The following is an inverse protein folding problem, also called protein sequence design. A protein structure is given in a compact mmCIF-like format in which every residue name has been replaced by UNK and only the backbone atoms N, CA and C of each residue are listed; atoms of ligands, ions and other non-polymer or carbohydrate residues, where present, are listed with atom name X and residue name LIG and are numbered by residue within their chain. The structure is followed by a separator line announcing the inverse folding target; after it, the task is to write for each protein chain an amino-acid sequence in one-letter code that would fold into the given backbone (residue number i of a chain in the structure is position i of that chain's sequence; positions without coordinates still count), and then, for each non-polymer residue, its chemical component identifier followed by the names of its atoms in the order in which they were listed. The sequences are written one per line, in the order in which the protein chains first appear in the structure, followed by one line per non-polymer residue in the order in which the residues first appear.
data_IF_084304019389
#
_entry.id   IF_084304019389
#
_cell.length_a   1.000
_cell.length_b   1.000
_cell.length_c   1.000
_cell.angle_alpha   90.00
_cell.angle_beta   90.00
_cell.angle_gamma   90.00
#
_symmetry.space_group_name_H-M   'P 1'
#
loop_
_entity.id
_entity.type
_entity.pdbx_description
1 polymer ?
#
# COMPACT_ATOMS: atom_id res chain seq x y z
N UNK A 1 -71.28 17.01 -21.08
CA UNK A 1 -70.40 17.59 -21.64
C UNK A 1 -68.90 16.73 -21.60
N UNK A 2 -68.73 15.86 -22.21
CA UNK A 2 -67.52 16.87 -23.49
C UNK A 2 -65.99 16.96 -23.39
N UNK A 3 -64.82 15.70 -23.55
CA UNK A 3 -64.50 14.85 -24.48
C UNK A 3 -63.48 14.43 -24.48
N UNK A 4 -63.11 12.97 -24.70
CA UNK A 4 -61.91 12.14 -24.65
C UNK A 4 -61.00 12.79 -26.08
N UNK A 5 -59.78 12.92 -25.98
CA UNK A 5 -58.72 12.72 -26.96
C UNK A 5 -57.94 11.07 -26.53
N UNK A 6 -58.32 10.12 -27.68
CA UNK A 6 -58.00 9.58 -29.08
C UNK A 6 -56.33 8.48 -28.33
N UNK A 7 -57.07 7.49 -28.67
CA UNK A 7 -55.80 6.35 -28.75
C UNK A 7 -54.68 6.45 -30.14
N UNK A 8 -53.78 7.02 -29.88
CA UNK A 8 -52.34 7.27 -30.82
C UNK A 8 -51.96 5.70 -31.03
N UNK A 9 -52.28 4.77 -32.34
CA UNK A 9 -52.44 3.79 -32.66
C UNK A 9 -51.18 4.16 -33.69
N UNK A 10 -49.64 3.79 -32.36
CA UNK A 10 -48.55 3.66 -33.21
C UNK A 10 -47.91 2.34 -33.49
N UNK A 11 -48.26 1.70 -34.43
CA UNK A 11 -47.92 0.68 -35.18
C UNK A 11 -46.39 0.27 -35.12
N UNK A 12 -45.62 0.37 -34.03
CA UNK A 12 -44.08 0.07 -34.14
C UNK A 12 -44.14 -1.47 -34.56
N UNK A 13 -43.70 -1.44 -35.78
CA UNK A 13 -43.14 -2.57 -35.77
C UNK A 13 -42.36 -3.59 -34.48
N UNK A 14 -42.78 -4.92 -34.59
CA UNK A 14 -41.98 -5.81 -33.07
C UNK A 14 -41.16 -6.29 -34.36
N UNK A 15 -40.26 -6.44 -33.89
CA UNK A 15 -38.90 -7.09 -35.45
C UNK A 15 -39.18 -8.86 -34.26
N UNK A 16 -39.61 -9.38 -35.40
CA UNK A 16 -39.98 -10.95 -35.76
C UNK A 16 -38.33 -11.59 -35.63
N UNK A 17 -37.78 -11.83 -34.34
CA UNK A 17 -36.79 -13.00 -34.12
C UNK A 17 -37.67 -13.32 -33.36
N UNK A 18 -37.26 -14.49 -33.71
CA UNK A 18 -37.16 -15.94 -33.02
C UNK A 18 -35.74 -16.19 -32.63
N UNK A 19 -35.07 -15.22 -32.08
CA UNK A 19 -33.39 -15.91 -31.53
C UNK A 19 -33.98 -16.78 -30.67
N UNK A 20 -34.09 -18.25 -31.36
CA UNK A 20 -33.95 -19.31 -30.60
C UNK A 20 -32.97 -19.03 -29.53
N UNK A 21 -33.83 -19.43 -28.25
CA UNK A 21 -33.13 -19.48 -26.88
C UNK A 21 -31.97 -20.67 -27.24
N UNK A 22 -30.67 -20.27 -26.86
CA UNK A 22 -29.65 -21.43 -27.01
C UNK A 22 -30.62 -22.74 -26.21
N UNK A 23 -29.82 -23.76 -26.41
CA UNK A 23 -31.00 -24.99 -25.37
C UNK A 23 -29.85 -24.73 -24.54
N UNK A 24 -30.36 -24.41 -23.10
CA UNK A 24 -30.05 -24.46 -21.88
C UNK A 24 -29.77 -25.67 -21.64
N UNK A 25 -28.16 -26.36 -21.17
CA UNK A 25 -28.19 -27.73 -21.02
C UNK A 25 -27.95 -27.73 -19.19
N UNK A 26 -28.00 -28.62 -18.86
CA UNK A 26 -28.00 -28.80 -17.34
C UNK A 26 -26.43 -28.28 -16.71
N UNK A 27 -25.84 -28.40 -17.47
CA UNK A 27 -24.45 -27.70 -16.88
C UNK A 27 -24.20 -26.60 -16.83
N UNK A 28 -25.10 -25.42 -17.71
CA UNK A 28 -25.09 -24.07 -17.78
C UNK A 28 -25.67 -23.87 -16.56
N UNK A 29 -27.03 -24.50 -16.22
CA UNK A 29 -27.62 -24.32 -15.08
C UNK A 29 -27.19 -24.01 -13.63
N UNK A 30 -25.74 -25.49 -13.57
CA UNK A 30 -25.18 -25.18 -12.72
C UNK A 30 -24.40 -24.32 -12.47
N UNK A 31 -23.36 -23.91 -13.49
CA UNK A 31 -22.75 -22.92 -13.64
C UNK A 31 -23.10 -21.34 -13.09
N UNK A 32 -24.51 -21.40 -13.65
CA UNK A 32 -25.67 -20.28 -13.28
C UNK A 32 -25.35 -19.99 -11.33
N UNK A 33 -26.19 -21.53 -11.31
CA UNK A 33 -25.89 -21.21 -9.93
C UNK A 33 -24.96 -21.10 -8.93
N UNK A 34 -23.89 -21.46 -9.45
CA UNK A 34 -22.64 -21.44 -8.65
C UNK A 34 -22.03 -19.68 -8.27
N UNK A 35 -22.63 -18.91 -9.98
CA UNK A 35 -22.00 -17.57 -10.40
C UNK A 35 -22.69 -16.60 -8.86
N UNK A 36 -24.28 -17.11 -9.33
CA UNK A 36 -25.55 -16.59 -8.53
C UNK A 36 -24.84 -16.60 -6.85
N UNK A 37 -24.36 -17.59 -6.25
CA UNK A 37 -24.11 -17.79 -4.88
C UNK A 37 -23.30 -17.31 -4.53
N UNK A 38 -22.30 -16.99 -5.36
CA UNK A 38 -20.82 -16.06 -5.16
C UNK A 38 -21.17 -14.87 -5.25
N UNK A 39 -22.38 -14.17 -6.25
CA UNK A 39 -22.64 -12.84 -5.84
C UNK A 39 -23.42 -12.29 -5.17
N UNK A 40 -23.72 -12.22 -3.58
CA UNK A 40 -24.41 -11.76 -2.81
C UNK A 40 -25.30 -10.86 -3.16
N UNK A 41 -26.71 -10.63 -2.46
CA UNK A 41 -27.88 -9.81 -2.52
C UNK A 41 -27.77 -8.60 -3.10
N UNK A 42 -28.01 -7.97 -3.53
CA UNK A 42 -27.45 -6.40 -4.24
C UNK A 42 -27.86 -5.26 -2.67
N UNK A 43 -26.98 -4.61 -2.52
CA UNK A 43 -26.86 -3.72 -1.58
C UNK A 43 -28.60 -2.99 -1.28
N UNK A 44 -28.84 -3.17 -0.26
CA UNK A 44 -30.08 -2.59 0.08
C UNK A 44 -30.11 -0.78 -0.63
N UNK A 45 -31.52 -0.17 -0.89
CA UNK A 45 -31.53 1.30 -0.81
C UNK A 45 -30.57 1.93 -0.37
N UNK A 46 -30.21 1.49 1.37
CA UNK A 46 -29.57 2.50 1.98
C UNK A 46 -27.83 2.32 1.73
N UNK A 47 -27.18 1.35 1.46
CA UNK A 47 -26.11 0.99 1.00
C UNK A 47 -25.84 1.16 -0.72
N UNK A 48 -26.91 1.58 -1.36
CA UNK A 48 -26.77 2.12 -3.12
C UNK A 48 -26.25 3.25 -3.09
N UNK A 49 -24.97 3.46 -3.23
CA UNK A 49 -23.70 4.47 -3.62
C UNK A 49 -24.26 4.47 -4.60
N UNK A 50 -25.15 5.09 -5.42
CA UNK A 50 -25.12 5.77 -6.74
C UNK A 50 -23.72 5.65 -7.28
N UNK A 51 -23.46 4.70 -7.83
CA UNK A 51 -22.58 4.96 -9.21
C UNK A 51 -22.93 6.02 -10.61
N UNK A 52 -23.06 6.96 -9.79
CA UNK A 52 -23.64 8.21 -11.35
C UNK A 52 -22.18 8.09 -11.80
N UNK A 53 -22.06 7.57 -12.82
CA UNK A 53 -20.72 7.92 -13.97
C UNK A 53 -20.79 9.25 -13.79
N UNK A 54 -19.69 10.22 -13.77
CA UNK A 54 -19.58 11.90 -13.30
C UNK A 54 -19.59 11.41 -15.43
N UNK A 55 -20.96 12.36 -15.90
CA UNK A 55 -21.09 13.38 -16.99
C UNK A 55 -20.51 14.59 -16.29
N UNK A 56 -19.20 15.04 -16.78
CA UNK A 56 -19.24 16.34 -15.59
C UNK A 56 -20.03 17.69 -16.71
N UNK A 57 -21.38 17.83 -16.75
CA UNK A 57 -21.90 18.70 -16.76
C UNK A 57 -21.41 19.83 -15.55
N UNK A 58 -20.70 21.02 -16.13
CA UNK A 58 -20.28 22.25 -15.59
C UNK A 58 -21.75 22.85 -14.96
N UNK A 59 -22.46 22.90 -14.35
CA UNK A 59 -23.45 23.67 -13.67
C UNK A 59 -23.11 24.42 -12.52
N UNK A 60 -22.71 25.99 -12.83
CA UNK A 60 -22.13 26.76 -11.58
C UNK A 60 -23.79 27.09 -10.82
N UNK A 61 -24.29 26.19 -10.12
CA UNK A 61 -25.40 26.61 -9.28
C UNK A 61 -24.99 27.30 -7.89
N UNK A 62 -25.69 28.49 -7.25
CA UNK A 62 -24.99 28.96 -5.91
C UNK A 62 -25.10 28.14 -4.98
N UNK A 63 -24.22 28.36 -4.52
CA UNK A 63 -23.28 27.41 -3.29
C UNK A 63 -23.51 28.11 -1.81
N UNK A 64 -24.08 27.67 -1.27
CA UNK A 64 -24.66 27.64 0.21
C UNK A 64 -23.25 28.78 0.82
N UNK A 65 -23.51 29.69 1.16
CA UNK A 65 -22.50 30.70 2.42
C UNK A 65 -22.09 29.90 3.36
N UNK A 66 -22.55 28.80 3.45
CA UNK A 66 -22.27 28.33 4.96
C UNK A 66 -21.49 27.04 4.55
N UNK A 67 -21.12 26.58 3.29
CA UNK A 67 -20.05 25.87 2.87
C UNK A 67 -19.21 26.79 1.81
N UNK A 68 -17.81 26.63 2.96
CA UNK A 68 -16.76 27.80 2.25
C UNK A 68 -15.89 26.88 0.92
N UNK A 69 -15.22 27.68 0.42
CA UNK A 69 -14.55 26.84 -0.65
C UNK A 69 -13.62 25.45 -0.81
N UNK A 70 -14.12 24.59 -0.92
CA UNK A 70 -13.45 23.61 -1.66
C UNK A 70 -13.22 22.91 -2.63
N UNK A 71 -12.61 24.26 -3.08
CA UNK A 71 -11.79 24.13 -4.76
C UNK A 71 -10.44 24.05 -4.81
N UNK A 72 -10.19 22.67 -4.71
CA UNK A 72 -8.32 22.18 -4.72
C UNK A 72 -7.84 23.08 -5.36
N UNK A 73 -6.34 23.51 -4.33
CA UNK A 73 -5.86 24.70 -4.96
C UNK A 73 -3.92 23.83 -5.70
N UNK A 74 -4.45 23.63 -6.69
CA UNK A 74 -2.63 22.94 -6.86
C UNK A 74 -1.39 23.62 -6.37
N UNK A 75 -0.61 22.52 -5.88
CA UNK A 75 0.58 22.97 -4.95
C UNK A 75 1.70 23.00 -5.46
N UNK A 76 1.65 23.31 -6.91
CA UNK A 76 2.65 23.80 -7.62
C UNK A 76 2.11 25.14 -8.83
N UNK A 77 2.61 26.16 -8.43
CA UNK A 77 2.05 27.12 -9.23
C UNK A 77 2.97 26.90 -10.28
N UNK A 78 2.14 26.77 -11.45
CA UNK A 78 2.57 26.70 -12.78
C UNK A 78 2.59 28.71 -13.07
N UNK A 79 3.76 29.14 -13.14
CA UNK A 79 3.90 30.39 -13.33
C UNK A 79 3.95 30.35 -15.31
N UNK A 80 3.47 31.37 -15.78
CA UNK A 80 3.28 30.88 -17.69
C UNK A 80 4.39 30.98 -18.18
N UNK A 81 5.12 30.09 -18.55
CA UNK A 81 6.68 29.78 -20.11
C UNK A 81 6.12 30.49 -20.88
N UNK A 82 7.31 31.60 -20.60
CA UNK A 82 8.05 32.16 -21.79
C UNK A 82 9.04 30.93 -22.10
N UNK A 83 8.83 31.37 -23.45
CA UNK A 83 10.21 30.19 -24.09
C UNK A 83 11.24 30.75 -24.31
N UNK A 84 12.46 30.55 -23.82
CA UNK A 84 13.45 30.31 -24.29
C UNK A 84 14.39 29.03 -24.11
N UNK A 85 15.07 28.66 -25.49
CA UNK A 85 16.04 27.86 -25.69
C UNK A 85 16.24 26.79 -24.37
N UNK A 86 17.00 25.86 -24.89
CA UNK A 86 17.52 24.29 -24.12
C UNK A 86 18.88 24.79 -23.19
N UNK A 87 19.24 24.95 -22.10
CA UNK A 87 20.63 24.33 -21.11
C UNK A 87 20.37 23.27 -20.48
N UNK A 88 20.96 22.23 -20.62
CA UNK A 88 20.92 20.98 -19.70
C UNK A 88 20.56 21.38 -18.31
N UNK A 89 19.82 21.29 -17.62
CA UNK A 89 19.40 21.51 -15.77
C UNK A 89 20.41 20.29 -15.41
N UNK A 90 22.01 21.03 -14.80
CA UNK A 90 22.57 19.77 -13.90
C UNK A 90 21.33 19.36 -12.91
N UNK A 91 21.87 18.22 -12.76
CA UNK A 91 20.82 17.50 -12.01
C UNK A 91 21.43 18.04 -10.42
N UNK A 92 20.17 18.69 -10.07
CA UNK A 92 20.33 18.64 -8.35
C UNK A 92 21.09 17.89 -8.03
N UNK A 93 21.92 17.92 -7.28
CA UNK A 93 23.02 17.49 -6.35
C UNK A 93 21.72 16.87 -5.26
N UNK A 94 21.30 15.41 -5.04
CA UNK A 94 20.28 15.05 -4.00
C UNK A 94 20.69 15.96 -2.03
N UNK A 95 20.57 17.44 -2.35
CA UNK A 95 20.64 17.69 -0.64
C UNK A 95 20.24 16.10 0.46
N UNK A 96 21.12 16.28 0.81
CA UNK A 96 21.35 14.96 1.82
C UNK A 96 20.18 15.24 2.72
N UNK A 97 18.92 14.73 2.93
CA UNK A 97 17.80 14.88 3.75
C UNK A 97 18.55 13.87 4.59
N UNK A 98 18.61 14.63 5.85
CA UNK A 98 19.02 13.83 7.43
C UNK A 98 18.02 12.47 7.19
N UNK A 99 18.32 11.84 6.88
CA UNK A 99 17.46 10.53 6.49
C UNK A 99 17.08 10.34 8.41
N UNK A 100 16.10 10.97 8.19
CA UNK A 100 15.38 10.15 9.86
C UNK A 100 16.52 9.26 10.32
N UNK A 101 17.13 8.39 11.80
CA UNK A 101 17.56 7.12 12.10
C UNK A 101 16.40 5.57 12.08
N UNK A 102 15.16 6.45 11.43
CA UNK A 102 14.00 5.66 11.44
C UNK A 102 14.26 4.96 10.46
N UNK A 103 14.53 5.67 9.00
CA UNK A 103 14.58 5.38 7.77
C UNK A 103 15.74 4.84 7.58
N UNK A 104 16.98 4.97 8.64
CA UNK A 104 18.55 4.33 7.80
C UNK A 104 17.98 2.61 8.47
N UNK A 105 17.45 2.77 9.66
CA UNK A 105 16.81 1.47 10.58
C UNK A 105 15.97 0.68 9.35
N UNK A 106 15.27 1.08 8.68
CA UNK A 106 14.27 0.30 7.75
C UNK A 106 14.98 0.07 6.64
N UNK A 107 15.96 0.70 6.31
CA UNK A 107 16.71 0.31 5.03
C UNK A 107 17.74 -0.33 5.28
N UNK A 108 17.76 -0.98 6.30
CA UNK A 108 18.99 -2.00 6.87
C UNK A 108 18.16 -3.32 7.02
N UNK A 109 17.00 -2.88 7.34
CA UNK A 109 16.05 -3.94 7.55
C UNK A 109 15.33 -4.71 6.18
N UNK A 110 15.18 -3.51 5.36
CA UNK A 110 15.12 -3.97 4.33
C UNK A 110 15.92 -4.58 3.38
N UNK A 111 17.10 -4.18 3.96
CA UNK A 111 18.49 -5.10 3.02
C UNK A 111 18.64 -6.51 3.65
N UNK A 112 18.43 -6.59 4.90
CA UNK A 112 18.51 -8.01 5.85
C UNK A 112 17.54 -8.43 4.86
N UNK A 113 16.44 -8.53 4.66
CA UNK A 113 15.23 -9.29 4.24
C UNK A 113 15.50 -10.01 2.74
N UNK A 114 16.37 -9.13 1.88
CA UNK A 114 16.66 -9.25 0.81
C UNK A 114 17.36 -10.19 0.68
N UNK A 115 18.73 -9.93 1.70
CA UNK A 115 19.98 -11.25 1.61
C UNK A 115 19.29 -12.34 2.24
N UNK A 116 18.25 -13.05 3.34
CA UNK A 116 17.79 -13.81 3.55
C UNK A 116 17.01 -14.42 2.40
N UNK A 117 16.10 -13.40 1.49
CA UNK A 117 15.60 -13.90 0.33
C UNK A 117 16.16 -14.15 -1.00
N UNK A 118 17.75 -14.75 -0.75
CA UNK A 118 18.61 -14.28 -2.08
C UNK A 118 18.75 -15.34 -2.57
N UNK A 119 18.33 -16.15 -3.45
CA UNK A 119 17.78 -17.38 -4.45
C UNK A 119 18.90 -17.80 -4.35
N UNK A 120 20.65 -17.61 -4.68
CA UNK A 120 21.51 -17.42 -5.37
C UNK A 120 22.15 -17.78 -3.58
N UNK A 121 22.01 -17.54 -2.48
CA UNK A 121 23.05 -17.68 -1.31
C UNK A 121 22.07 -18.96 -0.79
N UNK A 122 20.57 -18.94 -0.63
CA UNK A 122 20.11 -20.11 -0.56
C UNK A 122 20.23 -21.26 -1.43
N UNK A 123 20.51 -21.32 -2.78
CA UNK A 123 21.06 -22.50 -3.18
C UNK A 123 22.22 -23.01 -2.91
N UNK A 124 23.32 -22.13 -2.48
CA UNK A 124 24.48 -22.61 -1.74
C UNK A 124 24.92 -23.05 -0.83
N UNK A 125 24.01 -22.62 0.07
CA UNK A 125 23.62 -23.36 1.73
C UNK A 125 23.54 -24.80 1.46
N UNK A 126 22.04 -24.45 0.29
CA UNK A 126 21.79 -26.28 0.25
C UNK A 126 22.55 -27.07 -0.24
N UNK A 127 23.83 -26.72 -1.12
CA UNK A 127 24.59 -27.36 -1.48
C UNK A 127 25.68 -27.60 -0.40
N UNK A 128 25.92 -26.59 0.22
CA UNK A 128 26.79 -26.95 1.41
C UNK A 128 26.67 -28.05 2.29
N UNK A 129 24.95 -27.85 2.73
CA UNK A 129 24.25 -29.31 3.49
C UNK A 129 24.49 -30.69 2.79
N UNK A 130 24.16 -30.51 1.50
CA UNK A 130 24.50 -31.59 0.28
C UNK A 130 25.51 -32.31 0.50
N UNK A 131 27.22 -31.51 1.19
CA UNK A 131 27.81 -31.76 0.78
C UNK A 131 28.78 -32.00 -0.39
N UNK A 132 28.46 -30.59 -1.36
CA UNK A 132 29.02 -31.29 -2.38
C UNK A 132 29.55 -29.94 -3.15
N UNK A 133 31.07 -30.55 -3.83
CA UNK A 133 31.80 -29.27 -4.01
C UNK A 133 31.00 -27.94 -4.27
N UNK A 134 31.79 -26.77 -3.62
CA UNK A 134 31.64 -25.72 -4.40
C UNK A 134 32.66 -24.94 -4.46
N UNK A 135 32.76 -24.24 -5.65
CA UNK A 135 33.99 -23.44 -5.94
C UNK A 135 34.95 -22.38 -5.09
N UNK A 136 36.07 -22.12 -4.49
CA UNK A 136 36.62 -21.23 -3.81
C UNK A 136 35.99 -20.07 -4.33
N UNK A 137 35.92 -19.43 -5.21
CA UNK A 137 34.63 -18.19 -5.30
C UNK A 137 33.54 -18.18 -5.47
N UNK A 138 33.01 -18.94 -5.20
CA UNK A 138 31.36 -19.17 -4.68
C UNK A 138 31.47 -18.90 -3.11
N UNK A 139 32.46 -19.71 -2.31
CA UNK A 139 32.54 -19.63 -1.37
C UNK A 139 33.26 -18.23 -0.29
N UNK A 140 34.27 -17.45 -1.32
CA UNK A 140 34.70 -16.12 -1.32
C UNK A 140 32.99 -14.93 -1.16
N UNK A 141 32.21 -15.28 -1.75
CA UNK A 141 31.22 -14.59 -2.05
C UNK A 141 29.98 -14.89 -0.81
N UNK A 142 29.97 -16.59 -0.60
CA UNK A 142 29.10 -16.99 0.47
C UNK A 142 29.79 -16.17 1.92
N UNK A 143 31.16 -15.98 1.96
CA UNK A 143 31.50 -15.44 3.35
C UNK A 143 31.45 -13.83 3.34
N UNK A 144 31.56 -13.41 2.19
CA UNK A 144 31.28 -12.04 1.90
C UNK A 144 29.44 -11.21 2.54
N UNK A 145 28.45 -12.11 1.55
CA UNK A 145 27.18 -12.15 2.10
C UNK A 145 26.78 -12.17 3.68
N UNK A 146 27.42 -13.21 4.05
CA UNK A 146 27.36 -13.78 5.95
C UNK A 146 27.84 -12.63 6.44
N UNK A 147 29.06 -12.10 6.10
CA UNK A 147 29.61 -10.97 6.78
C UNK A 147 28.81 -9.53 6.82
N UNK A 148 28.37 -9.64 5.64
CA UNK A 148 27.76 -8.22 5.60
C UNK A 148 25.99 -8.55 6.23
N UNK A 149 25.64 -9.86 6.40
CA UNK A 149 24.44 -10.21 7.36
C UNK A 149 24.86 -9.92 8.52
N UNK A 150 26.11 -10.43 9.38
CA UNK A 150 26.88 -10.02 10.43
C UNK A 150 26.63 -8.31 11.16
N UNK A 151 26.83 -7.76 9.95
CA UNK A 151 27.67 -6.48 9.94
C UNK A 151 26.05 -5.36 10.27
N UNK A 152 25.03 -5.99 9.14
CA UNK A 152 23.42 -5.38 9.29
C UNK A 152 23.17 -5.64 10.52
N UNK A 153 23.30 -6.95 11.24
CA UNK A 153 22.47 -7.17 12.70
C UNK A 153 22.92 -6.45 13.84
N UNK A 154 24.40 -6.68 13.55
CA UNK A 154 24.64 -5.05 14.46
C UNK A 154 24.52 -3.84 14.17
N UNK A 155 24.53 -3.19 13.21
CA UNK A 155 23.80 -2.00 13.48
C UNK A 155 22.28 -1.87 13.19
N UNK A 156 21.55 -2.89 13.36
CA UNK A 156 20.31 -3.04 13.97
C UNK A 156 19.90 -3.28 15.49
N UNK A 157 21.35 -3.44 16.10
CA UNK A 157 21.26 -3.72 17.67
C UNK A 157 20.38 -5.39 17.88
N UNK A 158 20.42 -6.30 16.70
CA UNK A 158 19.70 -7.30 17.22
C UNK A 158 20.95 -8.35 17.35
N UNK A 159 22.61 -7.95 17.50
CA UNK A 159 23.24 -9.15 17.78
C UNK A 159 23.18 -9.26 18.94
N UNK A 160 23.62 -10.87 19.31
CA UNK A 160 23.21 -10.88 20.52
C UNK A 160 24.40 -10.70 21.76
N UNK A 161 25.85 -10.58 20.77
CA UNK A 161 27.09 -10.30 21.97
C UNK A 161 27.06 -9.11 22.59
N UNK A 162 26.13 -8.21 21.89
CA UNK A 162 26.17 -6.93 22.44
C UNK A 162 24.95 -6.93 23.79
N UNK A 163 24.24 -8.12 23.88
CA UNK A 163 23.56 -8.16 24.70
C UNK A 163 24.01 -8.80 26.39
N UNK A 164 24.99 -9.46 26.01
CA UNK A 164 25.43 -10.11 26.98
C UNK A 164 26.38 -9.20 27.73
N UNK A 165 26.56 -7.94 27.99
CA UNK A 165 26.53 -7.08 28.58
C UNK A 165 25.36 -6.00 29.00
N UNK A 166 24.62 -6.99 29.22
CA UNK A 166 22.96 -6.04 30.14
C UNK A 166 23.11 -5.65 31.16
N UNK A 167 24.29 -4.29 31.45
CA UNK A 167 24.18 -3.67 32.31
C UNK A 167 22.45 -2.79 32.10
N UNK A 168 21.90 -2.97 31.52
CA UNK A 168 20.17 -1.93 30.99
C UNK A 168 19.38 -2.73 31.44
N UNK A 169 19.81 -4.12 31.58
CA UNK A 169 17.97 -4.95 31.89
C UNK A 169 18.29 -4.59 33.25
N UNK A 170 19.73 -5.22 34.03
CA UNK A 170 19.87 -5.01 35.23
C UNK A 170 20.06 -3.69 36.14
N UNK A 171 19.89 -2.39 35.19
CA UNK A 171 19.67 -1.66 35.77
C UNK A 171 18.33 -1.25 35.94
N UNK A 172 17.49 -1.19 34.68
CA UNK A 172 16.38 -1.20 35.08
C UNK A 172 15.59 -2.18 35.79
N UNK A 173 15.55 -3.08 35.95
CA UNK A 173 15.44 -4.00 37.55
C UNK A 173 15.46 -3.75 38.38
N UNK A 174 16.92 -3.21 38.87
CA UNK A 174 17.70 -2.30 40.03
C UNK A 174 16.59 -1.07 39.80
N UNK A 175 16.11 -0.10 39.12
CA UNK A 175 15.56 1.06 38.49
C UNK A 175 14.19 0.69 39.51
N UNK A 176 13.34 -0.02 39.21
CA UNK A 176 12.24 -0.96 39.04
C UNK A 176 11.90 -1.27 40.38
N UNK A 177 13.36 -1.89 41.29
CA UNK A 177 13.08 -2.58 42.77
C UNK A 177 13.21 -1.65 43.65
N UNK A 178 14.49 -0.59 43.52
CA UNK A 178 14.47 0.61 44.26
C UNK A 178 13.32 2.04 43.85
N UNK A 179 12.28 1.44 43.02
CA UNK A 179 11.48 1.76 43.37
C UNK A 179 11.24 3.55 42.54
N UNK A 180 12.40 4.19 41.66
CA UNK A 180 12.57 5.66 41.42
C UNK A 180 11.86 5.56 40.13
N UNK A 181 10.63 4.85 39.56
CA UNK A 181 9.95 4.74 38.21
C UNK A 181 9.30 5.87 38.36
N UNK A 182 9.78 7.06 38.22
CA UNK A 182 9.13 8.27 37.68
C UNK A 182 8.37 8.33 36.46
N UNK A 183 6.99 8.04 36.07
CA UNK A 183 5.91 7.82 35.22
C UNK A 183 6.33 9.43 34.38
N UNK A 184 6.28 10.47 34.71
CA UNK A 184 6.82 11.68 34.43
C UNK A 184 7.45 11.89 33.23
N UNK A 185 8.90 10.77 33.41
CA UNK A 185 10.22 10.86 32.28
C UNK A 185 9.89 10.48 30.93
N UNK A 186 8.53 9.62 30.58
CA UNK A 186 8.26 8.62 29.92
C UNK A 186 6.96 9.22 29.42
N UNK A 187 5.98 9.73 29.54
CA UNK A 187 4.50 9.87 29.22
C UNK A 187 4.46 12.08 29.87
N UNK A 188 4.57 12.56 28.70
CA UNK A 188 4.27 13.97 29.12
C UNK A 188 3.12 14.62 29.74
N UNK A 189 2.07 13.23 29.49
CA UNK A 189 0.91 13.59 30.61
C UNK A 189 0.73 14.11 31.97
N UNK A 190 2.18 13.64 32.35
CA UNK A 190 2.22 13.20 34.00
C UNK A 190 2.78 14.68 34.46
N UNK A 191 3.79 15.56 33.76
CA UNK A 191 4.41 16.71 33.92
C UNK A 191 2.77 17.36 34.60
N UNK A 192 2.87 17.27 36.29
CA UNK A 192 2.16 18.16 37.14
C UNK A 192 2.67 19.52 36.38
N UNK A 193 1.02 20.71 36.28
CA UNK A 193 1.22 21.43 36.07
C UNK A 193 1.69 22.66 37.38
#
# INVERSE_FOLDING_TARGET
MATKPAKSVGNAKRPDSKKKKPVFTAQDGRDQKKDAKRKGLKPGARNSVESKEQKQAREAKNKDARVGSRKPVALVAEAPVKAVKPVKPAEPKPEKKEVAPEQQIAKWERELDKLENDDRLNALLDKLELEQPVSEEEQEWLDKKLARHQELLKLLGLNEEDKEGSSDQDELLQRFIDNDFDPSQFDSRYKED
#
